data_IF_705185243827
#
_entry.id   IF_705185243827
#
_cell.length_a   1.000
_cell.length_b   1.000
_cell.length_c   1.000
_cell.angle_alpha   90.00
_cell.angle_beta   90.00
_cell.angle_gamma   90.00
#
_symmetry.space_group_name_H-M   'P 1'
#
loop_
_entity.id
_entity.type
_entity.pdbx_description
1 polymer ?
#
# COMPACT_ATOMS: atom_id res chain seq x y z
N UNK A 1 -3.84 17.81 21.48
CA UNK A 1 -2.42 17.55 20.71
C UNK A 1 -2.02 18.37 19.82
N UNK A 2 -0.98 18.77 20.00
CA UNK A 2 -0.45 19.59 18.89
C UNK A 2 -0.44 19.45 17.64
N UNK A 3 -0.36 19.95 15.91
CA UNK A 3 -0.38 19.81 15.09
C UNK A 3 1.24 19.02 14.85
N UNK A 4 1.65 18.73 15.87
CA UNK A 4 3.01 17.86 15.69
C UNK A 4 3.15 16.53 15.63
N UNK A 5 2.03 16.32 16.36
CA UNK A 5 2.24 14.58 16.54
C UNK A 5 1.39 13.87 15.47
N UNK A 6 0.43 14.33 14.25
CA UNK A 6 -0.19 13.66 13.05
C UNK A 6 0.84 12.88 12.19
N UNK A 7 2.25 13.27 11.91
CA UNK A 7 3.06 12.33 11.13
C UNK A 7 4.19 11.71 11.25
N UNK A 8 4.44 11.32 13.17
CA UNK A 8 5.47 10.26 13.50
C UNK A 8 5.48 8.69 13.96
N UNK A 9 6.62 8.18 12.99
CA UNK A 9 6.73 6.72 12.84
C UNK A 9 6.65 6.72 14.72
N UNK A 10 6.11 5.25 15.02
CA UNK A 10 5.91 5.26 16.65
C UNK A 10 6.49 3.86 16.90
N UNK A 11 6.75 3.70 17.70
CA UNK A 11 7.24 2.39 18.26
C UNK A 11 6.51 2.00 19.31
N UNK A 12 6.11 0.31 19.29
CA UNK A 12 5.47 0.27 20.79
C UNK A 12 6.44 -0.25 21.42
N UNK A 13 6.09 0.01 22.78
CA UNK A 13 7.12 0.25 23.83
C UNK A 13 7.72 -1.08 24.46
N UNK A 14 6.96 -2.17 24.18
CA UNK A 14 7.30 -3.49 24.77
C UNK A 14 8.15 -4.44 23.56
N UNK A 15 7.66 -4.14 22.42
CA UNK A 15 8.38 -5.21 21.14
C UNK A 15 8.96 -4.39 20.60
N UNK A 16 9.27 -2.93 20.51
CA UNK A 16 10.07 -2.09 19.63
C UNK A 16 9.42 -2.20 17.96
N UNK A 17 8.22 -2.85 18.10
CA UNK A 17 7.71 -2.68 16.66
C UNK A 17 7.35 -1.00 16.12
N UNK A 18 7.66 -0.71 14.44
CA UNK A 18 7.67 0.31 14.27
C UNK A 18 6.04 0.40 13.79
N UNK A 19 5.20 1.46 13.81
CA UNK A 19 3.73 1.88 13.32
C UNK A 19 3.50 3.06 13.31
N UNK A 20 2.69 3.43 12.32
CA UNK A 20 2.20 4.51 12.00
C UNK A 20 0.58 4.42 12.43
N UNK A 21 0.46 5.76 12.60
CA UNK A 21 -1.13 5.68 13.38
C UNK A 21 -2.00 6.66 12.86
N UNK A 22 -3.18 6.10 12.10
CA UNK A 22 -4.60 7.13 11.10
C UNK A 22 -4.47 8.47 11.78
N UNK A 23 -5.06 9.67 11.54
CA UNK A 23 -5.42 10.69 12.16
C UNK A 23 -6.76 10.65 12.77
N UNK A 24 -7.36 11.60 13.57
CA UNK A 24 -8.03 11.65 14.11
C UNK A 24 -9.30 12.01 13.10
N UNK A 25 -10.48 11.33 13.48
CA UNK A 25 -11.29 10.58 14.49
C UNK A 25 -10.83 9.09 14.66
N UNK A 26 -9.55 8.66 13.58
CA UNK A 26 -9.25 6.76 13.53
C UNK A 26 -7.96 6.32 14.20
N UNK A 27 -7.87 7.43 15.34
CA UNK A 27 -6.74 7.58 16.20
C UNK A 27 -6.48 5.72 16.45
N UNK A 28 -7.29 4.73 17.00
CA UNK A 28 -7.81 3.24 16.81
C UNK A 28 -7.18 2.60 16.22
N UNK A 29 -6.85 2.87 14.80
CA UNK A 29 -6.51 2.27 13.72
C UNK A 29 -4.50 2.39 13.37
N UNK A 30 -3.87 1.30 13.25
CA UNK A 30 -2.60 2.09 13.13
C UNK A 30 -2.11 0.89 12.04
N UNK A 31 -0.79 1.12 11.16
CA UNK A 31 -0.30 0.44 10.22
C UNK A 31 1.17 -0.32 10.50
N UNK A 32 1.15 -1.18 10.32
CA UNK A 32 2.36 -2.03 10.86
C UNK A 32 3.32 -3.14 10.25
N UNK A 33 4.05 -3.36 10.32
CA UNK A 33 4.65 -4.67 9.40
C UNK A 33 3.63 -6.08 9.63
N UNK A 34 4.28 -6.64 8.15
CA UNK A 34 3.68 -8.15 8.24
C UNK A 34 3.73 -8.74 9.58
N UNK A 35 3.14 -9.71 10.23
CA UNK A 35 3.24 -10.72 11.37
C UNK A 35 3.23 -12.25 10.88
N UNK A 36 3.51 -13.00 11.58
CA UNK A 36 3.44 -14.38 11.29
C UNK A 36 2.33 -14.81 11.34
N UNK A 37 1.31 -14.66 12.55
CA UNK A 37 -0.05 -14.99 12.65
C UNK A 37 -0.91 -13.99 11.97
N UNK A 38 -0.81 -13.06 10.79
CA UNK A 38 -1.70 -12.25 10.14
C UNK A 38 -2.15 -13.53 8.70
N UNK A 39 -1.48 -14.60 8.80
CA UNK A 39 -2.04 -15.94 7.46
C UNK A 39 -3.79 -15.78 7.86
N UNK A 40 -4.31 -16.17 9.01
CA UNK A 40 -5.61 -16.67 9.24
C UNK A 40 -6.66 -15.31 8.61
N UNK A 41 -6.01 -14.71 9.33
CA UNK A 41 -6.79 -13.10 8.95
C UNK A 41 -7.18 -12.83 7.44
N UNK A 42 -5.90 -12.62 6.52
CA UNK A 42 -5.63 -12.54 5.45
C UNK A 42 -6.54 -13.40 4.58
N UNK A 43 -6.24 -14.49 4.88
CA UNK A 43 -7.22 -15.83 4.34
C UNK A 43 -8.60 -14.97 4.60
N UNK A 44 -9.21 -15.09 5.74
CA UNK A 44 -10.74 -15.17 5.74
C UNK A 44 -10.97 -13.84 4.93
N UNK A 45 -10.49 -12.63 5.28
CA UNK A 45 -10.50 -11.41 3.90
C UNK A 45 -10.47 -11.78 2.84
N UNK A 46 -9.41 -12.21 2.59
CA UNK A 46 -9.05 -12.68 0.64
C UNK A 46 -10.21 -13.67 0.10
N UNK A 47 -10.73 -14.68 0.82
CA UNK A 47 -11.76 -15.33 0.54
C UNK A 47 -13.36 -14.51 0.62
N UNK A 48 -13.36 -13.45 0.92
CA UNK A 48 -14.50 -12.39 0.97
C UNK A 48 -15.18 -12.00 -1.03
N UNK A 49 -16.30 -12.15 -1.17
CA UNK A 49 -16.71 -11.79 -2.60
C UNK A 49 -16.28 -10.36 -2.80
N UNK A 50 -16.67 -9.82 -1.82
CA UNK A 50 -16.65 -8.06 -1.47
C UNK A 50 -14.89 -7.22 -1.65
N UNK A 51 -13.79 -8.53 -1.85
CA UNK A 51 -12.84 -8.38 -1.25
C UNK A 51 -12.12 -8.91 -2.99
N UNK A 52 -11.67 -9.70 -3.13
CA UNK A 52 -11.23 -10.88 -3.87
C UNK A 52 -11.78 -10.41 -5.19
N UNK A 53 -12.80 -10.50 -5.68
CA UNK A 53 -13.13 -10.00 -7.29
C UNK A 53 -12.04 -8.44 -7.66
N UNK A 54 -11.81 -7.65 -6.88
CA UNK A 54 -11.40 -6.41 -6.78
C UNK A 54 -9.22 -7.30 -7.17
N UNK A 55 -8.84 -7.91 -7.04
CA UNK A 55 -7.43 -8.44 -6.58
C UNK A 55 -6.82 -8.69 -7.93
N UNK A 56 -6.07 -8.71 -8.54
CA UNK A 56 -5.69 -9.48 -9.62
C UNK A 56 -4.97 -10.79 -9.68
N UNK A 57 -4.30 -10.85 -8.32
CA UNK A 57 -3.39 -12.31 -8.42
C UNK A 57 -3.60 -13.19 -6.91
N UNK A 58 -4.97 -13.03 -6.47
CA UNK A 58 -5.68 -14.18 -5.67
C UNK A 58 -6.07 -15.36 -6.27
N UNK A 59 -5.68 -16.58 -5.79
CA UNK A 59 -6.04 -17.84 -6.17
C UNK A 59 -7.35 -17.88 -5.11
N UNK A 60 -8.51 -18.82 -6.20
CA UNK A 60 -9.74 -18.97 -5.35
C UNK A 60 -9.63 -20.94 -5.00
N UNK A 61 -9.66 -21.28 -4.15
CA UNK A 61 -9.84 -20.66 -2.60
C UNK A 61 -8.26 -20.15 -2.78
N UNK A 62 -8.23 -19.24 -1.77
CA UNK A 62 -7.53 -18.92 -1.47
C UNK A 62 -6.96 -19.48 0.01
N UNK A 63 -6.10 -20.31 0.23
CA UNK A 63 -5.79 -21.37 1.25
C UNK A 63 -5.11 -20.84 2.60
N UNK A 64 -4.80 -21.56 3.43
CA UNK A 64 -3.78 -21.47 4.94
C UNK A 64 -2.66 -20.86 3.97
N UNK A 65 -1.98 -22.29 3.67
CA UNK A 65 -0.32 -22.12 2.57
C UNK A 65 -0.15 -20.84 1.96
N UNK A 66 -1.29 -20.73 1.15
CA UNK A 66 -1.22 -19.54 0.22
C UNK A 66 -0.75 -18.19 1.23
N UNK A 67 -1.54 -17.50 2.02
CA UNK A 67 -1.22 -16.87 2.80
C UNK A 67 -0.02 -17.28 3.65
N UNK A 68 0.39 -18.16 4.32
CA UNK A 68 1.67 -17.94 4.72
C UNK A 68 2.45 -18.20 4.13
N UNK A 69 2.64 -18.60 2.99
CA UNK A 69 3.40 -18.36 1.70
C UNK A 69 3.75 -16.53 1.74
N UNK A 70 2.22 -16.13 1.48
CA UNK A 70 2.59 -14.44 1.40
C UNK A 70 3.06 -13.58 2.58
N UNK A 71 2.90 -13.88 3.77
CA UNK A 71 3.30 -13.45 5.19
C UNK A 71 4.58 -13.85 4.96
N UNK A 72 5.18 -14.73 4.86
CA UNK A 72 6.80 -14.98 4.75
C UNK A 72 7.51 -14.42 3.02
N UNK A 73 6.51 -14.58 2.54
CA UNK A 73 7.60 -13.07 1.02
C UNK A 73 7.41 -12.49 1.23
N UNK A 74 6.72 -11.81 2.41
CA UNK A 74 6.18 -10.13 2.63
C UNK A 74 7.04 -9.24 3.36
N UNK A 75 7.08 -10.70 4.51
CA UNK A 75 8.01 -10.21 5.95
C UNK A 75 9.39 -9.99 5.26
N UNK A 76 10.02 -10.97 4.43
CA UNK A 76 11.35 -11.05 3.83
C UNK A 76 11.77 -9.63 3.34
N UNK A 77 10.57 -9.32 2.26
CA UNK A 77 10.83 -8.10 1.64
C UNK A 77 11.11 -6.68 2.58
N UNK A 78 10.19 -6.56 3.94
CA UNK A 78 10.37 -5.83 4.85
C UNK A 78 11.70 -5.94 5.55
N UNK A 79 11.78 -7.34 5.83
CA UNK A 79 13.08 -6.98 7.04
C UNK A 79 14.05 -6.39 6.52
N UNK A 80 14.43 -6.00 5.39
CA UNK A 80 15.28 -5.57 4.82
C UNK A 80 15.53 -3.78 4.77
N UNK A 81 14.16 -3.32 5.28
CA UNK A 81 14.04 -1.79 5.49
C UNK A 81 13.90 -1.52 7.08
N UNK A 82 13.35 -2.79 7.47
CA UNK A 82 13.31 -2.79 9.27
C UNK A 82 14.62 -2.72 9.69
N UNK A 83 15.45 -3.31 9.30
CA UNK A 83 16.95 -3.64 9.05
C UNK A 83 17.50 -2.39 9.29
N UNK A 84 17.53 -1.47 7.99
CA UNK A 84 17.80 -0.37 7.70
C UNK A 84 17.43 0.63 8.86
N UNK A 85 15.94 0.43 8.88
CA UNK A 85 15.97 1.47 10.06
C UNK A 85 16.41 1.16 11.44
N UNK A 86 16.60 0.12 11.79
CA UNK A 86 17.61 -0.10 12.98
C UNK A 86 18.57 0.44 13.16
N UNK A 87 19.21 0.44 11.99
CA UNK A 87 20.88 0.85 11.85
C UNK A 87 21.32 2.08 11.68
N UNK A 88 20.10 2.74 11.04
CA UNK A 88 20.22 4.59 10.23
C UNK A 88 20.32 5.04 11.84
N UNK A 89 19.62 4.92 12.76
CA UNK A 89 19.26 5.77 13.65
C UNK A 89 18.25 6.95 12.89
N UNK A 90 17.24 7.52 14.02
CA UNK A 90 16.70 8.77 13.97
C UNK A 90 17.00 9.99 13.07
N UNK A 91 18.33 9.96 12.78
CA UNK A 91 19.08 11.10 11.68
C UNK A 91 19.45 10.33 10.41
N UNK A 92 19.51 9.53 10.15
CA UNK A 92 19.95 9.35 8.41
C UNK A 92 19.01 9.60 7.37
N UNK A 93 20.01 10.00 6.74
CA UNK A 93 18.87 10.64 5.13
C UNK A 93 19.10 9.86 3.92
N UNK A 94 19.42 8.45 4.19
CA UNK A 94 19.37 7.80 2.91
C UNK A 94 18.03 7.16 2.58
N UNK A 95 17.86 7.21 1.33
CA UNK A 95 16.42 6.94 1.86
C UNK A 95 15.79 5.42 1.43
N UNK A 96 14.89 5.10 1.82
CA UNK A 96 13.89 3.67 1.93
C UNK A 96 13.59 3.10 0.61
N UNK A 97 13.96 2.05 0.08
CA UNK A 97 13.67 1.56 -1.33
C UNK A 97 12.22 0.85 -1.33
N UNK A 98 11.88 1.29 0.09
CA UNK A 98 10.11 0.78 0.13
C UNK A 98 9.48 0.77 1.17
N UNK A 99 8.32 0.66 1.90
CA UNK A 99 7.28 0.76 3.10
C UNK A 99 7.52 -0.85 3.88
N UNK A 100 8.14 -0.67 5.18
CA UNK A 100 8.10 -1.92 5.81
C UNK A 100 6.09 -1.96 6.80
N UNK A 101 5.65 -1.42 6.68
CA UNK A 101 4.45 -0.85 6.85
C UNK A 101 3.24 -0.82 5.86
N UNK A 102 2.51 -1.91 6.46
CA UNK A 102 1.24 -2.54 4.96
C UNK A 102 -0.06 -2.58 6.07
N UNK A 103 0.01 -3.74 7.22
CA UNK A 103 -1.05 -4.21 7.75
C UNK A 103 -1.45 -3.12 8.37
N UNK A 104 -3.49 -2.66 7.80
CA UNK A 104 -3.95 -1.94 8.77
C UNK A 104 -4.98 -2.72 10.32
N UNK A 105 -4.25 -1.90 10.94
CA UNK A 105 -4.69 -2.85 12.27
C UNK A 105 -6.22 -2.07 13.02
N UNK A 106 -6.91 -2.81 13.54
CA UNK A 106 -8.15 -2.09 14.49
C UNK A 106 -7.38 -2.01 15.99
N UNK A 107 -7.22 -1.27 17.11
CA UNK A 107 -6.77 -1.48 17.88
C UNK A 107 -8.10 -1.49 18.70
N UNK A 108 -8.27 -2.32 19.27
CA UNK A 108 -9.37 -2.53 20.30
C UNK A 108 -9.48 -1.51 21.69
N UNK A 109 -10.21 -1.58 22.30
CA UNK A 109 -10.72 -1.28 23.71
C UNK A 109 -9.31 -1.80 24.56
N UNK A 110 -9.44 -3.02 24.77
CA UNK A 110 -8.59 -4.09 25.25
C UNK A 110 -7.05 -4.01 24.84
N UNK A 111 -7.01 -3.40 23.91
CA UNK A 111 -5.75 -3.19 23.34
C UNK A 111 -5.13 -4.51 22.53
N UNK A 112 -6.65 -5.03 21.81
CA UNK A 112 -5.99 -5.95 20.57
C UNK A 112 -5.91 -5.67 19.89
N UNK A 113 -4.85 -5.89 18.78
CA UNK A 113 -4.75 -5.62 17.39
C UNK A 113 -5.18 -6.38 16.33
N UNK A 114 -6.36 -6.12 15.85
CA UNK A 114 -6.90 -7.20 14.69
C UNK A 114 -6.40 -6.39 13.30
N UNK A 115 -5.94 -7.29 12.21
CA UNK A 115 -5.83 -7.18 11.36
C UNK A 115 -7.38 -6.93 10.41
N UNK A 116 -7.37 -5.62 9.64
CA UNK A 116 -8.39 -5.32 8.80
C UNK A 116 -8.70 -5.10 7.46
N UNK A 117 -6.63 -5.34 6.97
CA UNK A 117 -6.80 -4.50 5.49
C UNK A 117 -5.30 -4.21 5.00
N UNK A 118 -4.87 -3.77 4.04
CA UNK A 118 -3.37 -3.81 4.18
C UNK A 118 -3.49 -2.50 2.68
N UNK A 119 -2.11 -1.94 2.80
CA UNK A 119 -1.20 -1.07 1.93
C UNK A 119 -0.35 -1.37 1.15
N UNK A 120 -0.63 -1.88 -0.16
CA UNK A 120 1.20 -2.32 -0.74
C UNK A 120 1.90 -1.17 -1.29
N UNK A 121 2.81 -1.20 -0.91
CA UNK A 121 3.75 -0.24 -1.60
C UNK A 121 4.70 -0.66 -2.39
N UNK A 122 5.36 -0.30 -3.55
CA UNK A 122 5.51 -1.31 -4.81
C UNK A 122 5.86 -0.21 -6.53
N UNK A 123 7.20 -0.31 -7.13
CA UNK A 123 7.32 -0.09 -8.22
C UNK A 123 5.96 -0.05 -8.76
N UNK A 124 6.00 0.72 -10.12
CA UNK A 124 4.95 0.36 -10.81
C UNK A 124 5.13 -0.40 -11.94
N UNK A 125 4.51 -1.60 -12.23
CA UNK A 125 4.76 -2.19 -13.12
C UNK A 125 4.04 -2.22 -14.85
N UNK A 126 3.75 -1.05 -14.72
CA UNK A 126 2.74 -0.33 -15.67
C UNK A 126 1.76 -1.49 -16.46
N UNK A 127 1.04 -2.54 -15.77
CA UNK A 127 0.51 -3.06 -16.17
C UNK A 127 -1.02 -3.26 -17.16
N UNK A 128 -1.08 -2.35 -16.84
CA UNK A 128 -2.75 -1.33 -17.17
C UNK A 128 -2.21 -1.08 -18.86
N UNK A 129 -1.68 -0.76 -19.12
CA UNK A 129 -1.03 0.00 -20.87
C UNK A 129 -1.65 -1.95 -21.90
N UNK A 130 -1.87 -1.57 -22.68
CA UNK A 130 -2.56 -2.37 -23.56
C UNK A 130 -1.70 -3.30 -24.42
N UNK A 131 -0.42 -2.35 -24.59
CA UNK A 131 1.18 -2.91 -25.18
C UNK A 131 1.56 -3.83 -23.65
N UNK A 132 1.46 -5.18 -23.51
CA UNK A 132 2.54 -5.76 -23.09
C UNK A 132 3.97 -5.76 -23.01
N UNK A 133 4.66 -5.69 -24.44
CA UNK A 133 6.11 -5.36 -24.41
C UNK A 133 6.25 -4.37 -24.04
N UNK A 134 5.83 -2.97 -24.20
CA UNK A 134 6.05 -1.37 -23.66
C UNK A 134 5.76 -1.79 -22.32
N UNK A 135 4.59 -2.48 -21.31
CA UNK A 135 4.41 -2.32 -19.70
C UNK A 135 5.92 -3.12 -19.51
N UNK A 136 6.02 -4.17 -19.69
CA UNK A 136 7.50 -4.59 -19.80
C UNK A 136 8.56 -4.02 -19.17
N UNK A 137 9.02 -3.86 -20.52
CA UNK A 137 10.19 -2.53 -20.88
C UNK A 137 10.33 -1.26 -20.09
N UNK A 138 8.82 -0.21 -19.81
CA UNK A 138 9.01 0.69 -18.89
C UNK A 138 8.94 -0.07 -17.05
N UNK A 139 8.88 -1.02 -16.57
CA UNK A 139 8.66 -1.76 -16.02
C UNK A 139 9.72 -2.18 -15.40
N UNK A 140 11.17 -2.79 -16.19
CA UNK A 140 12.47 -3.05 -16.06
C UNK A 140 13.07 -1.80 -16.06
N UNK A 141 11.98 -0.63 -16.88
CA UNK A 141 13.34 0.28 -16.91
C UNK A 141 13.37 1.25 -15.24
N UNK A 142 12.10 0.77 -14.72
CA UNK A 142 11.71 1.52 -13.49
C UNK A 142 11.66 0.22 -12.77
N UNK A 143 12.62 -0.43 -12.34
CA UNK A 143 13.06 -1.58 -11.30
C UNK A 143 14.47 -1.44 -11.41
N UNK A 144 14.96 -0.82 -12.40
CA UNK A 144 16.74 -0.19 -12.77
C UNK A 144 17.07 0.39 -12.08
N UNK A 145 16.13 1.71 -11.63
CA UNK A 145 16.60 3.00 -10.88
C UNK A 145 17.01 2.43 -9.55
N UNK A 146 17.83 3.94 -9.14
CA UNK A 146 18.47 3.57 -8.11
C UNK A 146 17.62 4.29 -6.65
N UNK A 147 17.86 3.90 -5.37
CA UNK A 147 16.97 4.20 -4.83
C UNK A 147 17.12 5.49 -4.39
N UNK A 148 15.53 6.04 -4.09
CA UNK A 148 15.72 7.82 -4.31
C UNK A 148 15.64 8.79 -5.12
N UNK A 149 15.82 7.71 -6.27
CA UNK A 149 15.70 8.57 -7.92
C UNK A 149 14.33 8.74 -7.91
N UNK A 150 14.08 10.22 -8.36
CA UNK A 150 12.90 10.86 -8.36
C UNK A 150 12.08 10.31 -9.63
N UNK A 151 12.49 10.16 -10.57
CA UNK A 151 12.00 9.37 -11.29
C UNK A 151 11.15 8.43 -11.39
N UNK A 152 11.21 7.20 -10.17
CA UNK A 152 10.66 6.21 -10.10
C UNK A 152 9.25 6.37 -10.05
N UNK A 153 8.79 5.93 -10.34
CA UNK A 153 7.04 5.88 -10.80
C UNK A 153 6.64 4.78 -9.31
N UNK A 154 6.09 5.14 -8.66
CA UNK A 154 5.44 3.97 -7.66
C UNK A 154 3.91 3.79 -7.63
N UNK A 155 3.48 2.51 -6.93
CA UNK A 155 2.35 2.04 -7.20
C UNK A 155 1.74 1.68 -6.29
N UNK A 156 0.52 1.63 -5.93
CA UNK A 156 -0.11 1.56 -4.59
C UNK A 156 -1.12 0.53 -4.87
N UNK A 157 -1.55 -0.77 -3.85
CA UNK A 157 -2.31 -1.47 -3.78
C UNK A 157 -3.01 -1.74 -2.81
N UNK A 158 -4.29 -2.09 -2.49
CA UNK A 158 -5.07 -2.09 -1.20
C UNK A 158 -6.27 -2.73 -1.28
N UNK A 159 -6.50 -3.30 0.02
CA UNK A 159 -7.68 -3.79 0.16
C UNK A 159 -8.05 -3.81 2.00
N UNK A 160 -9.53 -4.09 2.34
CA UNK A 160 -9.81 -3.66 3.48
C UNK A 160 -11.15 -4.74 3.82
N UNK A 161 -11.04 -5.60 5.06
CA UNK A 161 -12.17 -5.75 5.02
C UNK A 161 -13.83 -5.14 4.97
N UNK A 162 -14.43 -6.20 4.39
CA UNK A 162 -15.87 -5.52 4.03
C UNK A 162 -16.38 -4.80 5.07
N UNK A 163 -16.33 -5.51 6.59
CA UNK A 163 -16.89 -4.80 7.63
C UNK A 163 -16.87 -3.58 7.53
N UNK A 164 -15.26 -3.09 7.54
CA UNK A 164 -14.44 -1.80 7.56
C UNK A 164 -14.81 -0.87 6.23
N UNK A 165 -15.17 -1.23 4.96
CA UNK A 165 -16.08 -0.19 4.52
C UNK A 165 -16.63 1.02 4.52
N UNK A 166 -16.61 2.19 3.78
CA UNK A 166 -17.41 3.33 3.55
C UNK A 166 -17.42 3.83 5.25
N UNK A 167 -16.26 3.82 5.95
CA UNK A 167 -15.46 4.00 6.99
C UNK A 167 -14.33 5.26 7.31
N UNK A 168 -13.98 5.46 5.35
CA UNK A 168 -13.01 6.52 5.85
C UNK A 168 -11.49 5.75 5.91
N UNK A 169 -11.27 4.72 6.25
CA UNK A 169 -10.11 3.89 7.06
C UNK A 169 -9.02 4.17 6.16
N UNK A 170 -9.42 3.75 4.80
CA UNK A 170 -8.06 3.33 3.66
C UNK A 170 -7.88 4.71 2.71
N UNK A 171 -8.63 5.38 3.08
CA UNK A 171 -8.45 6.60 2.94
C UNK A 171 -7.76 7.52 3.70
N UNK A 172 -7.87 7.48 5.00
CA UNK A 172 -6.89 8.12 5.76
C UNK A 172 -5.11 7.13 5.50
N UNK A 173 -5.64 5.39 5.90
CA UNK A 173 -4.38 4.62 5.27
C UNK A 173 -3.56 4.84 4.34
N UNK A 174 -3.89 5.66 3.29
CA UNK A 174 -3.51 5.61 2.23
C UNK A 174 -2.70 7.24 2.40
N UNK A 175 -3.66 8.26 2.45
CA UNK A 175 -3.17 9.52 3.09
C UNK A 175 -1.65 9.65 3.85
N UNK A 176 -1.82 9.00 5.20
CA UNK A 176 -1.12 8.23 6.29
C UNK A 176 0.33 7.79 5.54
N UNK A 177 0.59 6.62 4.56
CA UNK A 177 0.98 6.14 4.19
C UNK A 177 2.47 7.18 3.42
N UNK A 178 1.34 8.08 2.29
CA UNK A 178 2.02 8.81 1.65
C UNK A 178 3.04 9.95 2.23
N UNK A 179 1.87 10.66 2.94
CA UNK A 179 2.83 12.05 3.67
C UNK A 179 3.52 11.23 5.10
N UNK A 180 3.97 10.43 5.48
CA UNK A 180 4.26 10.04 6.84
C UNK A 180 5.45 8.92 6.54
N UNK A 181 5.90 8.54 5.17
CA UNK A 181 6.65 7.50 4.77
C UNK A 181 7.13 7.60 3.49
N UNK A 182 6.20 7.77 2.43
CA UNK A 182 6.60 7.68 0.67
C UNK A 182 7.30 9.07 0.46
N UNK A 183 6.69 10.10 1.03
CA UNK A 183 7.37 11.60 0.64
C UNK A 183 8.26 11.84 1.50
N UNK A 184 8.88 11.49 3.12
CA UNK A 184 9.44 12.37 3.40
C UNK A 184 10.68 10.88 3.73
N UNK A 185 10.78 9.91 3.94
CA UNK A 185 10.96 8.08 3.59
C UNK A 185 11.83 7.79 2.58
N UNK A 186 11.28 8.10 1.29
CA UNK A 186 11.43 7.06 0.48
C UNK A 186 11.53 8.30 -1.29
N UNK A 187 11.26 9.69 -0.82
CA UNK A 187 11.93 10.70 -1.92
C UNK A 187 10.69 10.38 -3.03
N UNK A 188 9.61 10.04 -2.54
CA UNK A 188 8.24 9.54 -3.82
C UNK A 188 8.00 10.74 -4.54
N UNK A 189 8.11 10.94 -5.70
CA UNK A 189 7.04 11.97 -6.62
C UNK A 189 6.32 11.75 -7.35
N UNK A 190 6.07 10.90 -7.83
CA UNK A 190 4.88 10.01 -8.83
C UNK A 190 4.74 8.57 -8.35
N UNK A 191 3.02 9.12 -8.07
CA UNK A 191 2.45 7.38 -8.37
C UNK A 191 1.65 7.09 -8.97
N UNK A 192 1.16 5.58 -9.80
CA UNK A 192 -0.08 5.91 -10.62
C UNK A 192 -0.38 4.76 -10.02
N UNK A 193 -1.87 4.50 -10.20
CA UNK A 193 -3.02 3.03 -9.48
C UNK A 193 -3.45 3.02 -10.52
N UNK A 194 -4.16 1.66 -10.55
CA UNK A 194 -4.98 1.18 -11.79
C UNK A 194 -6.36 0.46 -11.26
N UNK A 195 -7.30 1.21 -10.60
CA UNK A 195 -8.09 0.18 -10.20
C UNK A 195 -9.17 -0.24 -11.12
N UNK A 196 -9.23 -1.36 -11.24
CA UNK A 196 -10.13 -2.22 -12.18
C UNK A 196 -11.92 -1.69 -12.21
N UNK A 197 -12.21 -1.18 -14.05
CA UNK A 197 -13.08 -0.71 -14.19
C UNK A 197 -14.70 -1.61 -13.00
N UNK A 198 -15.46 -0.20 -12.66
CA UNK A 198 -16.74 -0.41 -11.45
C UNK A 198 -16.36 -0.92 -10.32
N UNK A 199 -14.84 -0.51 -9.92
CA UNK A 199 -14.35 -0.77 -8.35
C UNK A 199 -13.91 1.07 -7.86
N UNK A 200 -15.28 1.46 -7.75
CA UNK A 200 -15.91 2.40 -7.59
C UNK A 200 -15.33 3.39 -5.68
N UNK A 201 -15.04 2.43 -4.86
CA UNK A 201 -14.54 2.43 -3.90
C UNK A 201 -12.80 2.98 -3.99
N UNK A 202 -12.28 1.86 -4.60
CA UNK A 202 -10.88 2.46 -4.73
C UNK A 202 -10.22 3.87 -5.35
N UNK A 203 -11.41 4.37 -6.55
CA UNK A 203 -11.13 5.42 -7.29
C UNK A 203 -11.39 6.66 -6.58
N UNK A 204 -12.27 6.53 -5.05
CA UNK A 204 -12.73 7.61 -4.38
C UNK A 204 -11.89 7.22 -3.36
N UNK A 205 -10.95 6.45 -3.00
CA UNK A 205 -9.97 6.62 -1.65
C UNK A 205 -8.46 7.37 -2.52
N UNK A 206 -8.17 7.20 -3.97
CA UNK A 206 -7.70 7.77 -4.69
C UNK A 206 -8.06 9.26 -4.66
N UNK A 207 -8.83 9.78 -5.55
CA UNK A 207 -9.48 11.01 -5.54
C UNK A 207 -9.53 12.02 -4.10
N UNK A 208 -9.92 11.23 -3.23
CA UNK A 208 -9.84 11.84 -1.89
C UNK A 208 -8.07 12.10 -1.49
N UNK A 209 -7.14 11.37 -2.12
CA UNK A 209 -5.80 11.87 -1.65
C UNK A 209 -5.16 12.55 -2.95
N UNK A 210 -5.94 13.49 -3.72
CA UNK A 210 -5.26 13.95 -4.53
C UNK A 210 -4.96 13.37 -6.02
N UNK A 211 -5.15 11.93 -6.39
CA UNK A 211 -4.87 11.24 -7.72
C UNK A 211 -5.92 12.37 -8.87
N UNK A 212 -5.60 12.15 -9.50
CA UNK A 212 -6.27 12.60 -10.73
C UNK A 212 -6.82 11.47 -11.74
N UNK A 213 -7.55 11.47 -12.41
CA UNK A 213 -8.13 10.39 -13.45
C UNK A 213 -6.93 11.01 -15.14
N UNK A 214 -6.46 10.18 -15.28
CA UNK A 214 -5.28 10.60 -16.60
C UNK A 214 -6.15 9.56 -17.45
N UNK A 215 -6.30 8.42 -17.47
CA UNK A 215 -7.17 8.15 -18.58
C UNK A 215 -7.89 6.88 -17.96
N UNK A 216 -8.74 6.10 -19.00
CA UNK A 216 -9.32 4.96 -18.54
C UNK A 216 -8.70 3.77 -19.96
N UNK A 217 -8.22 2.72 -19.30
CA UNK A 217 -7.85 1.81 -20.52
C UNK A 217 -9.28 0.72 -20.73
N UNK A 218 -8.86 -0.24 -22.41
CA UNK A 218 -9.89 -1.21 -22.55
C UNK A 218 -8.93 -2.51 -22.23
N UNK A 219 -8.04 -3.23 -21.60
CA UNK A 219 -7.11 -4.30 -21.72
C UNK A 219 -8.29 -5.11 -20.56
N UNK A 220 -8.43 -5.89 -21.22
CA UNK A 220 -9.37 -7.27 -21.00
C UNK A 220 -8.39 -7.81 -20.02
N UNK A 221 -8.33 -8.28 -18.88
CA UNK A 221 -8.10 -8.84 -17.40
C UNK A 221 -8.55 -9.70 -16.67
N UNK A 222 -8.10 -11.39 -17.07
CA UNK A 222 -8.58 -12.67 -15.70
C UNK A 222 -7.69 -12.12 -14.66
N UNK A 223 -8.50 -12.36 -13.63
CA UNK A 223 -7.75 -12.58 -12.25
C UNK A 223 -7.36 -14.17 -11.84
N UNK A 224 -6.14 -13.87 -11.15
CA UNK A 224 -5.65 -15.85 -11.04
C UNK A 224 -7.39 -16.06 -10.20
N UNK A 225 -8.29 -15.66 -9.89
CA UNK A 225 -9.35 -16.19 -9.02
C UNK A 225 -10.38 -16.31 -10.06
N UNK A 226 -10.30 -15.97 -11.74
CA UNK A 226 -11.26 -16.29 -12.66
C UNK A 226 -11.76 -15.40 -12.82
N UNK A 227 -11.87 -14.02 -12.35
CA UNK A 227 -13.05 -13.29 -12.75
C UNK A 227 -12.31 -11.90 -13.57
N UNK A 228 -13.42 -11.25 -14.66
CA UNK A 228 -12.70 -10.64 -15.88
C UNK A 228 -13.24 -9.54 -15.88
N UNK A 229 -12.23 -8.43 -16.47
CA UNK A 229 -12.41 -7.20 -16.03
C UNK A 229 -11.49 -6.92 -17.34
N UNK A 230 -12.92 -5.44 -18.06
CA UNK A 230 -12.90 -4.77 -18.73
C UNK A 230 -12.09 -3.88 -18.93
N UNK A 231 -10.93 -3.58 -18.35
CA UNK A 231 -10.36 -2.35 -18.04
C UNK A 231 -9.75 -1.59 -17.15
N UNK A 232 -9.50 -0.50 -16.71
CA UNK A 232 -8.92 0.12 -15.59
C UNK A 232 -9.01 1.81 -15.71
N UNK A 233 -9.38 2.10 -14.24
CA UNK A 233 -8.79 4.08 -14.54
C UNK A 233 -7.23 3.56 -14.03
N UNK A 234 -7.01 4.75 -14.79
CA UNK A 234 -5.80 4.96 -14.47
C UNK A 234 -5.44 6.40 -13.39
N UNK A 235 -5.07 6.51 -12.65
CA UNK A 235 -4.84 7.80 -11.69
C UNK A 235 -3.84 7.82 -11.40
N UNK A 236 -2.93 9.42 -11.12
CA UNK A 236 -1.69 9.58 -10.91
C UNK A 236 -2.05 10.90 -10.20
N UNK A 237 -0.67 10.44 -8.91
CA UNK A 237 -0.62 11.42 -8.07
C UNK A 237 0.97 11.84 -8.21
N UNK A 238 1.18 13.19 -8.32
CA UNK A 238 2.51 13.63 -8.49
C UNK A 238 2.53 14.63 -7.43
N UNK A 239 3.97 14.71 -6.63
CA UNK A 239 4.29 15.75 -5.51
C UNK A 239 5.19 16.97 -6.68
N UNK A 240 4.39 18.07 -6.39
CA UNK A 240 4.37 19.76 -6.89
C UNK A 240 5.79 19.91 -6.96
N UNK A 241 6.77 20.74 -7.52
CA UNK A 241 8.04 20.72 -7.31
C UNK A 241 8.10 22.29 -6.08
N UNK A 242 8.43 21.83 -5.18
CA UNK A 242 8.89 22.94 -4.05
C UNK A 242 10.41 23.35 -4.53
N UNK A 243 10.64 24.31 -4.32
CA UNK A 243 11.78 25.45 -4.52
C UNK A 243 12.73 24.91 -3.27
N UNK A 244 12.37 24.75 -2.49
CA UNK A 244 13.00 24.09 -1.74
C UNK A 244 13.74 22.39 -1.41
N UNK A 245 13.25 22.04 -2.13
CA UNK A 245 13.70 20.44 -2.79
C UNK A 245 14.88 20.32 -3.68
N UNK A 246 15.54 21.48 -3.59
CA UNK A 246 16.79 21.54 -4.67
C UNK A 246 18.28 22.38 -3.65
#
# INVERSE_FOLDING_TARGET
MTQNDQHQLHFDEITGEPYLRLPNPLENYIITPTRIDDAPAIVNILNGPGVAKWLAAIPKPYTLSDGEWWVGFTREAEEKWLTQMRESGPSSKSPFGGCPLKCIRHVKEDGTQVLVGNVGVGRCSFSYLEDDQKAKQLAAENERRSIGDPEIVWALGDYLSVSYHGQGIMTAAIRTIINDWMIPRMGVRCIIVDPYLGNRGSVRVFEKNGFVLESVTSKKIVTLGGDIHEGQNVLIWRKEWCIEDI
#
